data_IF_214022119809
#
_entry.id   IF_214022119809
#
_cell.length_a   1.000
_cell.length_b   1.000
_cell.length_c   1.000
_cell.angle_alpha   90.00
_cell.angle_beta   90.00
_cell.angle_gamma   90.00
#
_symmetry.space_group_name_H-M   'P 1'
#
loop_
_entity.id
_entity.type
_entity.pdbx_description
1 polymer ?
#
# COMPACT_ATOMS: atom_id res chain seq x y z
N UNK A 1 -58.12 25.52 11.91
CA UNK A 1 -58.43 24.47 10.01
C UNK A 1 -57.01 23.81 10.26
N UNK A 2 -56.45 22.79 10.46
CA UNK A 2 -56.55 21.67 9.35
C UNK A 2 -55.59 21.87 8.07
N UNK A 3 -54.28 21.54 8.32
CA UNK A 3 -53.79 20.46 7.22
C UNK A 3 -52.86 21.12 6.15
N UNK A 4 -51.38 20.74 5.46
CA UNK A 4 -50.83 19.70 6.17
C UNK A 4 -49.28 19.86 5.45
N UNK A 5 -48.86 19.44 6.52
CA UNK A 5 -46.86 18.83 6.17
C UNK A 5 -46.99 17.99 5.33
N UNK A 6 -46.22 17.42 4.35
CA UNK A 6 -45.83 16.02 3.78
C UNK A 6 -44.58 16.07 3.67
N UNK A 7 -44.02 14.84 4.49
CA UNK A 7 -42.71 14.14 4.42
C UNK A 7 -43.25 12.77 3.67
N UNK A 8 -42.47 12.71 2.83
CA UNK A 8 -42.51 11.18 2.44
C UNK A 8 -41.25 10.14 2.35
N UNK A 9 -41.47 9.53 3.85
CA UNK A 9 -40.33 8.24 4.07
C UNK A 9 -41.09 7.03 3.40
N UNK A 10 -40.08 6.34 2.41
CA UNK A 10 -40.29 4.86 2.42
C UNK A 10 -39.56 4.20 2.71
N UNK A 11 -40.10 3.13 3.36
CA UNK A 11 -39.23 2.13 4.02
C UNK A 11 -39.25 0.81 3.45
N UNK A 12 -38.28 0.13 3.62
CA UNK A 12 -37.82 -1.48 2.96
C UNK A 12 -39.33 -2.38 2.88
N UNK A 13 -38.87 -3.28 1.78
CA UNK A 13 -39.50 -4.46 2.01
C UNK A 13 -38.38 -5.45 1.43
N UNK A 14 -37.93 -6.30 2.69
CA UNK A 14 -37.39 -7.55 2.31
C UNK A 14 -38.00 -8.96 2.39
N UNK A 15 -37.40 -9.72 1.17
CA UNK A 15 -38.35 -10.92 1.23
C UNK A 15 -37.19 -11.69 0.41
N UNK A 16 -36.54 -12.95 1.16
CA UNK A 16 -35.28 -13.88 0.85
C UNK A 16 -35.63 -14.93 0.00
N UNK A 17 -34.73 -14.98 -0.68
CA UNK A 17 -35.15 -16.70 -1.26
C UNK A 17 -33.42 -16.79 -1.41
N UNK A 18 -33.16 -18.15 -1.00
CA UNK A 18 -31.68 -18.44 -0.70
C UNK A 18 -31.44 -19.15 -2.39
N UNK A 19 -30.02 -18.88 -2.73
CA UNK A 19 -29.34 -19.41 -4.01
C UNK A 19 -28.03 -19.37 -3.60
N UNK A 20 -27.66 -20.43 -3.35
CA UNK A 20 -25.97 -20.77 -3.31
C UNK A 20 -24.95 -20.40 -5.12
N UNK A 21 -24.97 -19.49 -5.02
CA UNK A 21 -23.57 -19.10 -5.66
C UNK A 21 -22.41 -18.49 -5.24
N UNK A 22 -21.31 -18.95 -5.47
CA UNK A 22 -20.35 -18.67 -4.75
C UNK A 22 -19.92 -17.45 -5.99
N UNK A 23 -19.68 -16.25 -5.51
CA UNK A 23 -19.13 -15.18 -6.09
C UNK A 23 -17.69 -15.06 -5.88
N UNK A 24 -17.55 -15.43 -7.41
CA UNK A 24 -15.88 -14.94 -7.22
C UNK A 24 -15.87 -13.45 -7.31
N UNK A 25 -14.69 -13.46 -5.83
CA UNK A 25 -14.62 -11.62 -5.55
C UNK A 25 -13.15 -11.89 -6.58
N UNK A 26 -13.90 -10.77 -7.88
CA UNK A 26 -12.79 -10.52 -8.96
C UNK A 26 -13.11 -9.15 -8.64
N UNK A 27 -12.52 -8.37 -7.65
CA UNK A 27 -12.82 -7.24 -7.85
C UNK A 27 -12.57 -5.73 -8.44
N UNK A 28 -11.99 -6.30 -9.56
CA UNK A 28 -11.46 -5.56 -10.57
C UNK A 28 -12.02 -5.14 -11.58
N UNK A 29 -13.35 -4.54 -12.06
CA UNK A 29 -13.88 -4.07 -13.30
C UNK A 29 -12.34 -3.45 -13.74
N UNK A 30 -12.00 -2.88 -14.81
CA UNK A 30 -11.11 -1.53 -15.93
C UNK A 30 -12.04 0.18 -15.33
N UNK A 31 -10.86 0.31 -14.64
CA UNK A 31 -11.43 1.56 -14.40
C UNK A 31 -12.20 2.30 -15.35
N UNK A 32 -13.82 2.42 -15.12
CA UNK A 32 -14.53 3.63 -15.64
C UNK A 32 -13.87 5.06 -15.92
N UNK A 33 -14.09 5.50 -17.42
CA UNK A 33 -13.48 6.50 -17.75
C UNK A 33 -13.90 7.56 -16.72
N UNK A 34 -12.87 8.64 -16.01
CA UNK A 34 -13.47 9.72 -15.54
C UNK A 34 -14.02 11.03 -15.90
N UNK A 35 -15.19 11.31 -15.60
CA UNK A 35 -15.18 12.28 -16.69
C UNK A 35 -14.43 13.57 -16.54
N UNK A 36 -14.44 13.61 -17.90
CA UNK A 36 -13.42 14.81 -18.14
C UNK A 36 -13.24 15.66 -17.43
N UNK A 37 -11.89 16.02 -16.55
CA UNK A 37 -11.88 16.64 -15.37
C UNK A 37 -12.43 18.26 -16.00
N UNK A 38 -12.94 19.25 -14.52
CA UNK A 38 -13.96 20.48 -15.23
C UNK A 38 -12.76 21.28 -14.69
N UNK A 39 -11.99 21.95 -15.51
CA UNK A 39 -10.15 22.89 -15.39
C UNK A 39 -10.83 23.45 -14.26
N UNK A 40 -11.59 24.55 -15.14
CA UNK A 40 -12.16 25.95 -14.35
C UNK A 40 -12.73 25.34 -12.89
N UNK A 41 -13.79 24.58 -12.17
CA UNK A 41 -13.93 23.76 -10.87
C UNK A 41 -12.70 23.20 -9.68
N UNK A 42 -11.55 22.69 -10.79
CA UNK A 42 -10.56 22.51 -10.34
C UNK A 42 -9.61 23.78 -10.23
N UNK A 43 -9.35 24.36 -11.20
CA UNK A 43 -8.89 26.06 -10.81
C UNK A 43 -9.24 26.53 -9.28
N UNK A 44 -10.34 26.65 -9.50
CA UNK A 44 -11.31 27.19 -8.57
C UNK A 44 -10.90 26.72 -6.94
N UNK A 45 -10.88 25.56 -6.96
CA UNK A 45 -11.23 24.83 -6.24
C UNK A 45 -9.45 24.87 -5.17
N UNK A 46 -8.34 24.99 -6.27
CA UNK A 46 -7.05 25.02 -5.54
C UNK A 46 -6.24 26.48 -5.48
N UNK A 47 -7.01 28.00 -6.21
CA UNK A 47 -6.99 29.14 -6.29
C UNK A 47 -6.15 29.49 -6.87
N UNK A 48 -5.89 28.69 -8.17
CA UNK A 48 -4.92 29.17 -9.41
C UNK A 48 -5.48 30.15 -10.01
N UNK A 49 -4.18 31.30 -10.22
CA UNK A 49 -4.57 32.54 -10.81
C UNK A 49 -5.02 32.36 -12.58
N UNK A 50 -4.15 31.30 -13.27
CA UNK A 50 -4.50 30.67 -14.30
C UNK A 50 -4.16 29.49 -14.61
N UNK A 51 -5.20 29.27 -16.07
CA UNK A 51 -4.88 27.68 -16.28
C UNK A 51 -4.28 27.98 -17.99
N UNK A 52 -3.03 27.33 -18.02
CA UNK A 52 -1.99 27.39 -19.44
C UNK A 52 -2.61 25.88 -19.79
N UNK A 53 -3.30 25.97 -21.26
CA UNK A 53 -3.60 24.75 -22.19
C UNK A 53 -2.69 24.80 -22.57
N UNK A 54 -1.25 23.35 -22.19
CA UNK A 54 -0.19 23.41 -23.50
C UNK A 54 -0.50 22.87 -24.34
N UNK A 55 -1.20 22.65 -25.45
CA UNK A 55 -1.65 21.95 -26.35
C UNK A 55 -2.11 23.46 -27.20
N UNK A 56 -2.44 24.31 -27.12
CA UNK A 56 -3.15 25.72 -27.36
C UNK A 56 -1.69 26.79 -27.38
N UNK A 57 -0.39 26.51 -26.36
CA UNK A 57 0.90 26.83 -26.19
C UNK A 57 1.99 25.87 -26.91
N UNK A 58 1.54 25.51 -27.58
CA UNK A 58 2.42 24.28 -28.68
C UNK A 58 3.14 23.17 -28.31
N UNK A 59 2.62 22.57 -27.45
CA UNK A 59 2.87 21.42 -27.54
C UNK A 59 2.66 19.79 -28.42
N UNK A 60 3.29 19.33 -28.68
CA UNK A 60 3.05 18.49 -29.80
C UNK A 60 2.37 17.11 -29.25
N UNK A 61 1.27 17.04 -29.92
CA UNK A 61 0.56 15.81 -29.12
C UNK A 61 0.91 14.44 -29.59
N UNK A 62 2.00 14.22 -30.67
CA UNK A 62 1.88 13.40 -31.78
C UNK A 62 3.99 12.79 -31.31
N UNK A 63 4.16 13.71 -30.37
CA UNK A 63 5.99 13.41 -29.98
C UNK A 63 6.71 13.65 -31.20
N UNK A 64 6.64 14.02 -32.23
CA UNK A 64 7.55 15.07 -32.76
C UNK A 64 8.40 16.01 -32.33
N UNK A 65 8.28 16.30 -31.91
CA UNK A 65 8.96 17.68 -30.60
C UNK A 65 8.88 17.50 -29.12
N UNK A 66 10.14 17.60 -28.39
CA UNK A 66 9.88 17.48 -27.36
C UNK A 66 8.90 18.49 -26.56
N UNK A 67 8.15 17.78 -25.19
CA UNK A 67 7.59 18.60 -24.65
C UNK A 67 8.43 20.04 -23.66
N UNK A 68 9.76 19.36 -22.93
CA UNK A 68 9.99 20.09 -22.36
C UNK A 68 10.50 22.11 -22.55
N UNK A 69 10.47 22.53 -23.70
CA UNK A 69 11.10 23.71 -24.18
C UNK A 69 9.50 24.15 -23.78
N UNK A 70 8.25 23.68 -24.52
CA UNK A 70 7.35 24.32 -23.93
C UNK A 70 6.23 24.61 -22.54
N UNK A 71 6.83 23.35 -21.40
CA UNK A 71 6.84 23.25 -20.03
C UNK A 71 7.63 24.70 -19.45
N UNK A 72 8.87 24.98 -20.34
CA UNK A 72 10.11 26.07 -19.59
C UNK A 72 9.27 27.07 -19.60
N UNK A 73 8.74 27.32 -20.52
CA UNK A 73 8.28 29.01 -21.05
C UNK A 73 6.80 29.13 -20.30
N UNK A 74 5.78 27.86 -20.10
CA UNK A 74 4.49 27.39 -20.01
C UNK A 74 4.23 27.61 -18.12
N UNK A 75 5.20 27.24 -17.74
CA UNK A 75 5.51 27.08 -15.91
C UNK A 75 5.61 28.51 -15.58
N UNK A 76 4.56 28.56 -14.38
CA UNK A 76 4.51 29.72 -13.71
C UNK A 76 4.44 28.91 -11.76
N UNK A 77 4.85 29.82 -11.15
CA UNK A 77 3.99 30.42 -9.62
C UNK A 77 2.89 30.37 -9.78
N UNK A 78 1.94 29.92 -8.98
CA UNK A 78 0.34 30.37 -8.82
C UNK A 78 -0.65 29.73 -10.49
N UNK A 79 0.09 28.77 -11.30
CA UNK A 79 -0.47 28.70 -12.79
C UNK A 79 -0.73 26.83 -12.58
N UNK A 80 -1.91 26.52 -13.63
CA UNK A 80 -2.38 24.68 -13.53
C UNK A 80 -1.86 25.12 -15.06
N UNK A 81 -0.73 24.16 -15.17
CA UNK A 81 -1.05 23.76 -17.07
C UNK A 81 -1.58 22.85 -17.19
N UNK A 82 -2.27 22.39 -18.26
CA UNK A 82 -3.14 21.44 -18.67
C UNK A 82 -2.70 20.90 -19.87
N UNK A 83 -2.48 19.72 -19.35
CA UNK A 83 -2.05 18.69 -20.60
C UNK A 83 -3.00 17.72 -21.52
N UNK A 84 -3.65 18.41 -22.86
CA UNK A 84 -4.69 17.21 -23.51
C UNK A 84 -4.34 16.52 -24.12
N UNK A 85 -5.19 15.45 -24.81
CA UNK A 85 -4.89 13.95 -25.26
C UNK A 85 -3.95 14.52 -25.91
N UNK A 86 -2.78 13.35 -26.04
CA UNK A 86 -1.89 13.29 -26.65
C UNK A 86 -0.66 12.09 -26.09
N UNK A 87 0.38 11.56 -27.26
CA UNK A 87 1.77 11.10 -26.61
C UNK A 87 2.76 12.19 -27.49
N UNK A 88 2.93 12.70 -25.59
CA UNK A 88 4.53 13.71 -25.81
C UNK A 88 5.24 13.17 -25.45
N UNK A 89 6.37 13.41 -26.52
CA UNK A 89 8.05 13.21 -26.05
C UNK A 89 8.48 14.04 -25.21
N UNK A 90 9.22 13.19 -24.06
CA UNK A 90 10.14 14.07 -23.14
C UNK A 90 11.33 13.11 -22.90
N UNK A 91 12.85 13.86 -23.66
CA UNK A 91 14.11 13.45 -24.17
C UNK A 91 14.78 13.90 -22.50
N UNK A 92 14.59 14.50 -21.62
CA UNK A 92 15.23 15.31 -20.92
C UNK A 92 14.58 15.15 -19.44
N UNK A 93 14.97 15.44 -18.20
CA UNK A 93 14.70 15.69 -17.26
C UNK A 93 13.98 17.05 -17.14
N UNK A 94 13.12 17.24 -16.46
CA UNK A 94 12.20 18.92 -16.18
C UNK A 94 12.31 18.96 -14.89
N UNK A 95 12.17 20.56 -14.68
CA UNK A 95 12.67 20.73 -13.22
C UNK A 95 11.88 22.24 -12.54
N UNK A 96 11.05 22.01 -12.21
CA UNK A 96 9.94 23.13 -11.62
C UNK A 96 10.08 23.26 -10.12
N UNK A 97 11.21 24.00 -9.48
CA UNK A 97 11.38 23.86 -7.79
C UNK A 97 10.95 25.15 -7.03
N UNK A 98 10.61 25.99 -7.86
CA UNK A 98 10.00 27.27 -6.78
C UNK A 98 8.86 27.43 -7.11
N UNK A 99 7.62 27.55 -6.24
CA UNK A 99 6.60 27.79 -6.19
C UNK A 99 5.80 27.87 -4.81
N UNK A 100 4.98 28.93 -4.64
CA UNK A 100 3.85 28.80 -3.52
C UNK A 100 2.72 28.16 -4.05
N UNK A 101 2.40 27.91 -5.15
CA UNK A 101 1.22 26.74 -5.81
C UNK A 101 1.58 26.61 -7.70
N UNK A 102 1.53 25.26 -7.81
CA UNK A 102 1.60 24.66 -8.82
C UNK A 102 0.60 23.74 -9.50
N UNK A 103 0.68 23.53 -10.84
CA UNK A 103 -1.04 22.40 -11.15
C UNK A 103 -0.01 21.93 -12.15
N UNK A 104 -0.06 20.80 -12.57
CA UNK A 104 0.42 19.78 -13.84
C UNK A 104 -1.07 19.02 -13.90
N UNK A 105 -2.10 18.90 -14.52
CA UNK A 105 -3.26 18.38 -14.57
C UNK A 105 -3.27 17.52 -16.30
N UNK A 106 -3.82 16.55 -16.63
CA UNK A 106 -3.94 16.04 -17.94
C UNK A 106 -5.34 14.93 -17.78
N UNK A 107 -5.62 14.95 -19.54
CA UNK A 107 -6.89 14.08 -19.42
C UNK A 107 -6.33 13.48 -20.87
N UNK A 108 -5.91 12.18 -20.99
CA UNK A 108 -5.40 11.51 -21.96
C UNK A 108 -3.98 11.77 -22.29
N UNK A 109 -3.20 12.40 -21.40
CA UNK A 109 -2.57 12.28 -22.23
C UNK A 109 -0.73 11.78 -21.44
N UNK A 110 -0.09 11.11 -22.60
CA UNK A 110 0.80 10.01 -22.07
C UNK A 110 2.32 10.84 -22.46
N UNK A 111 2.90 10.61 -21.48
CA UNK A 111 4.19 10.76 -21.67
C UNK A 111 5.28 10.02 -22.18
N UNK A 112 6.23 9.83 -22.89
CA UNK A 112 7.01 8.78 -23.50
C UNK A 112 8.24 9.18 -23.49
N UNK A 113 8.73 8.99 -22.85
CA UNK A 113 10.78 9.18 -22.62
C UNK A 113 11.27 8.28 -23.73
N UNK A 114 12.48 8.75 -24.17
CA UNK A 114 12.80 8.03 -25.65
C UNK A 114 13.87 6.18 -25.02
N UNK A 115 14.39 5.28 -26.16
CA UNK A 115 14.33 4.45 -25.63
C UNK A 115 15.67 4.50 -24.87
N UNK A 116 16.15 4.02 -23.92
CA UNK A 116 17.54 4.27 -23.58
C UNK A 116 17.85 5.17 -22.00
N UNK A 117 16.37 5.71 -21.65
CA UNK A 117 16.44 7.36 -20.62
C UNK A 117 16.49 6.58 -19.27
N UNK A 118 17.04 7.02 -18.34
CA UNK A 118 17.45 6.57 -17.25
C UNK A 118 17.36 7.52 -16.58
N UNK A 119 16.69 8.42 -16.68
CA UNK A 119 17.15 9.74 -15.28
C UNK A 119 15.57 10.63 -14.58
N UNK A 120 15.39 11.15 -13.95
CA UNK A 120 14.27 11.49 -13.29
C UNK A 120 13.10 12.73 -14.39
N UNK A 121 12.26 12.40 -14.90
CA UNK A 121 11.37 13.17 -16.18
C UNK A 121 11.05 14.29 -15.31
N UNK A 122 9.70 14.12 -14.72
CA UNK A 122 9.32 15.26 -13.86
C UNK A 122 10.04 15.73 -12.32
N UNK A 123 10.95 16.35 -11.78
CA UNK A 123 11.31 17.11 -10.38
C UNK A 123 10.49 18.80 -10.31
N UNK A 124 9.34 17.84 -9.42
CA UNK A 124 8.28 18.86 -9.10
C UNK A 124 9.02 19.58 -7.50
N UNK A 125 8.91 20.65 -7.38
CA UNK A 125 9.52 21.49 -5.90
C UNK A 125 10.81 20.58 -5.56
N UNK A 126 10.90 21.75 -4.51
CA UNK A 126 12.53 21.53 -3.49
C UNK A 126 12.04 21.98 -1.81
N UNK A 127 12.18 21.40 -1.03
CA UNK A 127 11.92 21.45 0.52
C UNK A 127 12.47 23.24 0.75
N UNK A 128 11.50 23.66 1.43
CA UNK A 128 11.48 25.48 1.68
C UNK A 128 11.82 26.49 0.26
N UNK A 129 11.29 26.03 -1.07
CA UNK A 129 10.65 26.89 -2.21
C UNK A 129 9.79 26.46 -2.43
N UNK A 130 8.82 25.47 -2.22
CA UNK A 130 7.71 24.74 -2.74
C UNK A 130 7.01 24.20 -1.88
N UNK A 131 5.86 24.80 -2.19
CA UNK A 131 4.68 24.66 -1.03
C UNK A 131 3.13 23.91 -1.27
N UNK A 132 2.79 23.89 -2.13
CA UNK A 132 1.23 23.40 -2.92
C UNK A 132 1.68 22.76 -4.59
N UNK A 133 1.62 21.71 -4.80
CA UNK A 133 1.62 21.03 -5.94
C UNK A 133 -0.17 20.05 -5.78
N UNK A 134 -0.48 20.14 -6.97
CA UNK A 134 -0.98 19.00 -7.52
C UNK A 134 -0.74 18.93 -9.02
N UNK A 135 -1.00 17.82 -9.07
CA UNK A 135 -0.52 16.74 -10.27
C UNK A 135 -2.01 15.36 -10.09
N UNK A 136 -2.40 15.58 -11.71
CA UNK A 136 -3.40 14.92 -12.04
C UNK A 136 -3.65 14.34 -13.69
N UNK A 137 -3.76 12.98 -13.26
CA UNK A 137 -4.41 12.31 -15.22
C UNK A 137 -2.90 11.90 -15.64
N UNK A 138 -2.00 11.69 -15.26
CA UNK A 138 -0.93 11.58 -16.21
C UNK A 138 -0.45 10.28 -16.35
N UNK A 139 -0.45 9.69 -17.68
CA UNK A 139 0.10 8.53 -17.78
C UNK A 139 2.15 8.48 -18.46
N UNK A 140 2.31 7.37 -17.94
CA UNK A 140 3.52 7.30 -18.18
C UNK A 140 4.19 6.16 -19.32
N UNK A 141 4.83 5.88 -20.32
CA UNK A 141 4.92 4.76 -20.95
C UNK A 141 6.89 4.78 -21.14
N UNK A 142 7.13 3.73 -20.46
CA UNK A 142 8.46 3.02 -20.26
C UNK A 142 8.46 1.98 -20.78
N UNK A 143 7.38 0.95 -21.59
CA UNK A 143 7.63 0.14 -21.96
C UNK A 143 9.06 -0.21 -23.23
N UNK A 144 9.96 0.91 -23.39
CA UNK A 144 10.84 0.79 -24.17
C UNK A 144 12.17 0.26 -23.57
N UNK A 145 13.12 -0.67 -24.56
CA UNK A 145 13.80 -1.51 -23.67
C UNK A 145 14.82 -0.04 -22.74
N UNK A 146 15.16 -0.62 -21.85
CA UNK A 146 16.51 0.07 -21.10
C UNK A 146 16.05 1.47 -20.88
N UNK A 147 14.46 1.77 -20.60
CA UNK A 147 14.03 2.74 -20.33
C UNK A 147 12.98 2.58 -19.07
N UNK A 148 13.84 3.21 -18.21
CA UNK A 148 12.63 3.53 -17.14
C UNK A 148 13.76 5.02 -16.56
N UNK A 149 13.39 5.59 -15.14
CA UNK A 149 13.60 6.35 -14.27
C UNK A 149 12.20 6.36 -13.31
N UNK A 150 12.32 7.70 -12.52
CA UNK A 150 11.64 8.39 -11.94
C UNK A 150 10.92 9.60 -12.74
N UNK A 151 9.40 8.77 -13.08
CA UNK A 151 8.80 9.39 -13.68
C UNK A 151 8.43 10.99 -13.25
N UNK A 152 8.11 10.24 -11.61
CA UNK A 152 7.85 12.01 -10.92
C UNK A 152 8.56 11.70 -9.50
N UNK A 153 9.17 12.85 -9.07
CA UNK A 153 9.82 13.19 -7.71
C UNK A 153 9.08 14.40 -7.67
N UNK A 154 7.88 14.52 -6.23
CA UNK A 154 7.62 15.88 -5.25
C UNK A 154 7.72 15.95 -4.04
N UNK A 155 8.15 17.08 -4.11
CA UNK A 155 8.83 17.19 -3.00
C UNK A 155 8.32 19.21 -2.48
N UNK A 156 6.98 19.07 -1.42
CA UNK A 156 6.67 20.27 -1.09
C UNK A 156 6.60 20.26 0.25
N UNK A 157 6.02 21.65 1.09
CA UNK A 157 6.33 22.15 2.02
C UNK A 157 4.80 21.91 2.91
N UNK A 158 3.71 21.79 2.07
CA UNK A 158 2.09 21.93 3.02
C UNK A 158 1.44 20.99 2.06
N UNK A 159 0.88 21.38 1.11
CA UNK A 159 -0.10 20.36 0.06
C UNK A 159 0.45 19.55 -0.63
N UNK A 160 0.18 18.20 -1.23
CA UNK A 160 0.76 17.50 -2.18
C UNK A 160 -0.49 16.54 -2.56
N UNK A 161 -0.87 16.76 -3.84
CA UNK A 161 -2.00 15.93 -4.27
C UNK A 161 -1.54 15.30 -5.39
N UNK A 162 -1.13 14.16 -5.66
CA UNK A 162 -1.24 13.10 -6.78
C UNK A 162 -1.73 12.40 -6.83
N UNK A 163 -2.24 12.65 -8.09
CA UNK A 163 -3.52 11.27 -8.63
C UNK A 163 -3.97 11.01 -10.06
N UNK A 164 -4.47 10.06 -10.15
CA UNK A 164 -4.77 9.34 -11.45
C UNK A 164 -3.74 8.98 -12.13
N UNK A 165 -2.51 8.63 -11.49
CA UNK A 165 -1.05 8.69 -12.37
C UNK A 165 -0.81 7.40 -12.64
N UNK A 166 -0.98 6.65 -13.90
CA UNK A 166 -0.17 5.74 -14.66
C UNK A 166 1.46 5.28 -15.15
N UNK A 167 2.09 4.50 -14.70
CA UNK A 167 3.31 4.36 -14.90
C UNK A 167 3.41 2.78 -15.85
N UNK A 168 3.67 2.94 -16.93
CA UNK A 168 3.69 1.89 -17.81
C UNK A 168 5.03 0.79 -18.20
N UNK A 169 5.26 0.09 -18.18
CA UNK A 169 6.69 -0.51 -18.81
C UNK A 169 7.05 -1.03 -17.10
N UNK A 170 8.22 -2.04 -17.51
CA UNK A 170 8.64 -2.94 -16.52
C UNK A 170 10.27 -1.71 -15.97
N UNK A 171 10.12 -1.50 -14.71
CA UNK A 171 11.57 -1.01 -14.81
C UNK A 171 12.99 -1.53 -14.77
N UNK A 172 14.16 -1.40 -15.93
CA UNK A 172 15.37 -1.94 -16.18
C UNK A 172 16.07 -1.20 -16.12
N UNK A 173 15.95 -0.12 -15.22
CA UNK A 173 17.14 0.83 -15.18
C UNK A 173 17.57 0.68 -13.53
N UNK A 174 18.86 1.46 -13.38
CA UNK A 174 19.01 1.36 -11.42
C UNK A 174 18.33 2.69 -10.82
N UNK A 175 17.25 2.79 -10.81
CA UNK A 175 16.36 3.78 -10.30
C UNK A 175 14.84 3.34 -9.76
N UNK A 176 14.20 3.86 -8.37
CA UNK A 176 12.99 4.15 -8.08
C UNK A 176 12.02 4.44 -9.33
N UNK A 177 10.65 4.11 -8.82
CA UNK A 177 9.53 4.87 -9.69
C UNK A 177 9.33 5.68 -9.10
N UNK A 178 8.72 6.30 -8.12
CA UNK A 178 7.88 7.55 -7.86
C UNK A 178 8.44 8.00 -6.32
N UNK A 179 8.94 9.40 -6.24
CA UNK A 179 9.47 10.23 -4.42
C UNK A 179 8.12 10.86 -4.31
N UNK A 180 7.46 10.98 -3.46
CA UNK A 180 6.79 12.10 -2.49
C UNK A 180 7.22 12.38 -1.17
N UNK A 181 7.07 13.79 -0.88
CA UNK A 181 7.53 14.56 0.53
C UNK A 181 6.93 15.43 0.86
N UNK A 182 6.54 15.28 1.80
CA UNK A 182 6.07 16.99 2.25
C UNK A 182 6.51 17.07 3.85
N UNK A 183 7.11 18.16 3.38
CA UNK A 183 8.28 18.71 4.67
C UNK A 183 8.43 19.36 5.58
N UNK A 184 6.84 20.00 5.87
CA UNK A 184 6.38 21.00 7.17
C UNK A 184 5.65 19.85 8.00
N UNK A 185 6.14 19.51 9.32
CA UNK A 185 5.45 19.16 10.22
C UNK A 185 3.74 18.83 10.16
N UNK A 186 2.70 19.92 9.83
CA UNK A 186 2.08 20.51 9.43
C UNK A 186 1.17 20.15 8.09
N UNK A 187 1.81 19.48 7.38
CA UNK A 187 2.03 19.44 5.86
C UNK A 187 1.31 18.37 5.63
N UNK A 188 0.58 18.22 4.12
CA UNK A 188 -0.65 16.65 4.34
C UNK A 188 0.03 16.57 2.90
N UNK A 189 0.16 15.29 2.67
CA UNK A 189 0.09 14.62 1.46
C UNK A 189 -1.41 13.34 0.78
N UNK A 190 -1.73 13.76 -0.30
CA UNK A 190 -2.40 12.90 -0.94
C UNK A 190 -2.13 11.70 -2.13
N UNK A 191 -1.85 10.55 -2.29
CA UNK A 191 -1.37 9.93 -3.15
C UNK A 191 -2.20 9.25 -3.56
N UNK A 192 -3.26 9.10 -4.46
CA UNK A 192 -4.27 8.90 -4.73
C UNK A 192 -4.69 8.20 -6.33
N UNK A 193 -5.22 6.90 -6.70
CA UNK A 193 -4.82 5.85 -7.96
C UNK A 193 -3.58 6.10 -8.21
N UNK A 194 -2.73 6.01 -7.77
CA UNK A 194 -1.22 5.72 -8.23
C UNK A 194 -1.45 4.25 -8.80
N UNK A 195 -1.29 4.08 -10.27
CA UNK A 195 -1.25 2.35 -10.59
C UNK A 195 0.28 1.84 -11.21
N UNK A 196 0.95 1.05 -10.68
CA UNK A 196 2.04 0.80 -10.94
C UNK A 196 2.16 -0.93 -11.29
N UNK A 197 2.06 -1.35 -12.34
CA UNK A 197 1.41 -2.91 -12.54
C UNK A 197 2.50 -3.57 -12.90
N UNK A 198 3.39 -2.98 -13.87
CA UNK A 198 4.45 -3.87 -14.54
C UNK A 198 5.83 -4.19 -13.80
N UNK A 199 5.87 -4.02 -12.77
CA UNK A 199 7.17 -4.19 -11.72
C UNK A 199 8.89 -3.38 -12.19
N UNK A 200 9.59 -4.43 -11.19
CA UNK A 200 10.81 -4.30 -11.75
C UNK A 200 12.00 -5.43 -12.48
N UNK A 201 12.94 -5.00 -12.51
CA UNK A 201 14.03 -6.64 -13.07
C UNK A 201 14.92 -6.24 -11.52
N UNK A 202 14.51 -8.00 -11.24
CA UNK A 202 15.04 -7.89 -9.83
C UNK A 202 17.03 -7.58 -9.83
N UNK A 203 18.10 -7.53 -10.87
CA UNK A 203 19.30 -6.78 -10.94
C UNK A 203 19.60 -5.76 -9.86
N UNK A 204 18.32 -5.05 -9.61
CA UNK A 204 18.45 -3.81 -8.69
C UNK A 204 17.73 -3.45 -7.51
N UNK A 205 17.51 -3.19 -6.71
CA UNK A 205 16.56 -2.96 -5.53
C UNK A 205 15.62 -1.51 -5.76
N UNK A 206 14.57 -2.06 -6.75
CA UNK A 206 13.92 -0.49 -7.04
C UNK A 206 12.44 -0.94 -6.15
N UNK A 207 12.03 0.26 -5.77
CA UNK A 207 10.90 0.97 -5.17
C UNK A 207 10.08 1.28 -5.85
N UNK A 208 8.52 0.77 -5.89
CA UNK A 208 7.19 1.73 -6.63
C UNK A 208 7.42 2.98 -6.00
N UNK A 209 6.72 3.28 -4.52
CA UNK A 209 7.02 4.47 -4.58
C UNK A 209 7.62 4.72 -2.86
N UNK A 210 8.23 5.55 -2.92
CA UNK A 210 8.98 6.09 -1.94
C UNK A 210 8.34 7.44 -1.26
N UNK A 211 8.02 7.14 0.16
CA UNK A 211 7.91 8.78 0.74
C UNK A 211 9.38 8.76 1.03
N UNK A 212 9.84 9.90 0.98
CA UNK A 212 11.30 10.30 1.06
C UNK A 212 12.02 11.39 2.67
N UNK A 213 12.65 10.97 2.94
CA UNK A 213 13.60 11.08 4.56
C UNK A 213 13.61 12.37 4.78
N UNK A 214 13.19 13.34 3.58
CA UNK A 214 12.94 14.68 4.20
C UNK A 214 11.40 14.99 4.98
N UNK A 215 10.27 13.90 4.68
CA UNK A 215 9.22 14.07 4.67
C UNK A 215 9.01 13.97 6.13
N UNK A 216 7.69 15.18 6.84
CA UNK A 216 7.53 15.12 8.48
C UNK A 216 6.49 15.53 8.49
N UNK A 217 5.23 15.75 7.21
CA UNK A 217 3.98 15.69 7.30
C UNK A 217 3.38 14.91 7.03
N UNK A 218 1.95 14.59 7.45
CA UNK A 218 1.09 13.47 7.20
C UNK A 218 0.56 13.24 5.94
N UNK A 219 1.13 12.02 5.47
CA UNK A 219 0.43 11.36 3.59
C UNK A 219 -0.04 10.30 3.78
N UNK A 220 -1.20 10.18 2.98
CA UNK A 220 -1.85 9.25 2.79
C UNK A 220 -2.02 8.55 1.25
N UNK A 221 -2.35 7.16 1.19
CA UNK A 221 -1.94 6.62 0.14
C UNK A 221 -3.48 5.81 -0.01
N UNK A 222 -4.27 6.51 -1.50
CA UNK A 222 -5.64 6.27 -1.54
C UNK A 222 -5.60 5.43 -2.76
N UNK A 223 -6.07 3.70 -2.88
CA UNK A 223 -6.61 2.51 -3.92
C UNK A 223 -5.36 3.02 -5.01
N UNK A 224 -4.56 2.70 -4.21
CA UNK A 224 -3.58 2.63 -5.50
C UNK A 224 -2.49 0.84 -5.38
N UNK A 225 -2.51 1.44 -7.10
CA UNK A 225 -2.03 -0.14 -7.11
C UNK A 225 -0.41 -0.40 -7.39
N UNK A 226 0.12 -1.32 -6.97
CA UNK A 226 1.50 -1.49 -6.83
C UNK A 226 1.80 -2.89 -6.75
N UNK A 227 2.72 -3.51 -7.47
CA UNK A 227 3.32 -5.17 -8.43
C UNK A 227 4.82 -4.80 -8.92
N UNK A 228 4.85 -5.95 -8.18
CA UNK A 228 6.44 -6.71 -9.00
C UNK A 228 7.68 -5.98 -8.69
N UNK A 229 7.91 -5.09 -7.74
CA UNK A 229 9.14 -4.06 -7.47
C UNK A 229 9.97 -5.27 -7.01
N UNK A 230 11.68 -4.89 -7.06
CA UNK A 230 12.18 -5.61 -6.39
C UNK A 230 12.93 -5.13 -5.08
N UNK A 231 12.48 -4.10 -5.32
CA UNK A 231 12.99 -3.89 -3.38
C UNK A 231 11.41 -3.80 -2.77
N UNK A 232 10.63 -2.27 -2.39
CA UNK A 232 9.17 -2.34 -1.77
C UNK A 232 8.24 -2.03 -3.01
N UNK A 233 7.18 -2.26 -2.47
CA UNK A 233 6.02 -1.82 -3.25
C UNK A 233 5.70 -0.76 -2.73
N UNK A 234 5.38 -0.04 -2.07
CA UNK A 234 4.98 1.31 -1.14
C UNK A 234 6.31 1.28 0.63
N UNK A 235 6.95 2.00 0.11
CA UNK A 235 8.11 2.51 1.13
C UNK A 235 7.75 3.74 1.99
N UNK A 236 6.32 3.47 2.73
CA UNK A 236 5.96 4.66 3.59
C UNK A 236 6.89 4.94 4.98
N UNK A 237 7.97 5.03 4.91
CA UNK A 237 8.88 5.06 6.42
C UNK A 237 9.81 6.15 6.49
N UNK A 238 8.42 7.48 6.77
CA UNK A 238 8.93 8.79 7.07
C UNK A 238 10.19 8.76 8.38
N UNK A 239 10.80 9.35 8.70
CA UNK A 239 10.82 9.04 9.88
C UNK A 239 10.29 10.53 10.93
N UNK A 240 9.09 11.07 10.36
CA UNK A 240 8.19 12.07 11.00
C UNK A 240 6.81 12.21 10.02
N UNK A 241 5.90 12.24 11.05
CA UNK A 241 4.15 12.26 10.45
C UNK A 241 3.38 11.00 10.33
N UNK A 242 2.14 10.80 10.19
CA UNK A 242 1.47 9.75 10.56
C UNK A 242 1.36 9.42 8.52
N UNK A 243 1.10 8.18 8.79
CA UNK A 243 1.19 7.82 7.28
C UNK A 243 -0.34 6.82 7.40
N UNK A 244 -1.23 7.02 6.29
CA UNK A 244 -2.71 6.32 5.75
C UNK A 244 -2.34 5.93 4.64
N UNK A 245 -2.59 4.56 4.77
CA UNK A 245 -2.93 3.30 3.36
C UNK A 245 -4.03 2.94 3.65
N UNK A 246 -4.98 3.46 2.77
CA UNK A 246 -6.46 3.46 2.60
C UNK A 246 -7.04 2.70 1.51
N UNK A 247 -7.17 1.29 1.43
CA UNK A 247 -7.63 0.57 0.26
C UNK A 247 -6.89 0.22 -0.54
N UNK A 248 -6.87 -0.27 -1.86
CA UNK A 248 -5.71 -0.64 -2.99
C UNK A 248 -5.02 -2.01 -2.68
N UNK A 249 -5.05 -2.14 -4.17
CA UNK A 249 -3.73 -3.28 -4.15
C UNK A 249 -2.72 -3.23 -4.09
N UNK A 250 -1.76 -4.29 -3.26
CA UNK A 250 -0.37 -4.43 -3.55
C UNK A 250 0.24 -6.23 -4.05
N UNK A 251 1.00 -6.20 -4.74
CA UNK A 251 1.36 -7.44 -4.95
C UNK A 251 2.79 -7.88 -5.67
N UNK A 252 3.14 -9.08 -5.15
CA UNK A 252 4.69 -9.88 -5.79
C UNK A 252 5.70 -8.84 -5.13
N UNK A 253 5.83 -8.04 -4.83
CA UNK A 253 7.15 -7.13 -3.87
C UNK A 253 7.85 -8.06 -3.42
N UNK A 254 9.33 -7.87 -3.67
CA UNK A 254 10.63 -8.63 -2.97
C UNK A 254 10.09 -7.88 -1.12
N UNK A 255 10.78 -6.52 -1.36
CA UNK A 255 11.32 -6.44 0.77
C UNK A 255 9.37 -6.85 1.48
N UNK A 256 8.45 -5.44 0.71
CA UNK A 256 7.32 -5.82 1.03
C UNK A 256 6.21 -5.35 0.17
N UNK A 257 5.14 -5.94 0.50
CA UNK A 257 4.21 -4.87 -0.49
C UNK A 257 3.64 -3.26 0.12
N UNK A 258 3.53 -3.67 1.60
CA UNK A 258 3.55 -2.64 2.20
C UNK A 258 4.42 -2.35 3.25
N UNK A 259 5.22 -1.37 3.63
CA UNK A 259 6.08 -0.71 4.22
C UNK A 259 5.40 0.22 5.30
N UNK A 260 5.21 0.15 5.83
CA UNK A 260 4.79 1.52 7.30
C UNK A 260 6.19 1.57 8.64
N UNK A 261 6.47 2.55 8.85
CA UNK A 261 7.30 3.60 9.80
C UNK A 261 6.12 4.32 9.80
N UNK A 262 5.84 4.87 11.02
CA UNK A 262 4.95 6.08 11.37
C UNK A 262 4.90 6.42 12.86
N UNK A 263 4.22 7.76 13.13
CA UNK A 263 3.86 8.08 14.23
C UNK A 263 2.49 7.60 14.84
N UNK A 264 2.32 8.02 16.07
CA UNK A 264 0.83 7.15 16.77
C UNK A 264 -0.65 7.79 16.06
N UNK A 265 -1.33 6.62 15.59
CA UNK A 265 -2.27 7.08 14.80
C UNK A 265 -2.23 7.00 12.92
N UNK A 266 -1.21 6.09 12.70
CA UNK A 266 -1.08 5.78 11.44
C UNK A 266 -1.84 4.19 11.15
N UNK A 267 -2.19 4.25 10.09
CA UNK A 267 -3.59 3.83 9.85
C UNK A 267 -3.50 2.66 8.40
N UNK A 268 -3.34 1.55 8.29
CA UNK A 268 -3.19 0.37 7.12
C UNK A 268 -4.95 -0.09 7.48
N UNK A 269 -5.84 0.68 6.44
CA UNK A 269 -7.40 -0.11 6.19
C UNK A 269 -7.28 -0.45 4.71
N UNK A 270 -8.39 -1.19 4.58
CA UNK A 270 -8.89 -2.21 3.76
C UNK A 270 -7.81 -2.28 2.45
N UNK A 271 -6.95 -2.51 3.12
CA UNK A 271 -5.45 -3.23 2.14
C UNK A 271 -5.85 -4.37 1.81
N UNK A 272 -6.02 -4.43 0.09
CA UNK A 272 -5.65 -6.01 -0.24
C UNK A 272 -4.09 -6.21 -0.60
N UNK A 273 -3.01 -7.59 0.45
CA UNK A 273 -1.97 -7.70 -0.56
C UNK A 273 -2.14 -9.64 -1.17
N UNK A 274 -1.61 -9.37 -1.94
CA UNK A 274 -1.09 -10.60 -2.97
C UNK A 274 -0.40 -10.89 -3.34
N UNK A 275 0.56 -12.26 -2.93
CA UNK A 275 1.65 -12.70 -3.09
C UNK A 275 1.40 -13.73 -3.62
N UNK A 276 1.13 -14.22 -5.20
CA UNK A 276 1.06 -15.54 -6.06
C UNK A 276 2.15 -16.09 -7.17
N UNK A 277 3.42 -15.63 -6.84
CA UNK A 277 4.41 -15.97 -7.43
C UNK A 277 5.68 -15.72 -6.71
N UNK A 278 6.34 -17.02 -6.53
CA UNK A 278 7.18 -16.68 -6.00
C UNK A 278 8.46 -16.80 -7.49
N UNK A 279 8.96 -15.26 -7.24
CA UNK A 279 10.08 -14.90 -8.27
C UNK A 279 11.48 -15.25 -7.83
N UNK A 280 12.38 -15.33 -8.87
CA UNK A 280 13.62 -15.52 -8.58
C UNK A 280 14.34 -14.58 -8.11
N UNK A 281 15.25 -14.48 -7.26
CA UNK A 281 16.22 -13.87 -6.67
C UNK A 281 15.30 -12.78 -5.77
N UNK A 282 14.23 -12.91 -5.68
CA UNK A 282 13.37 -11.87 -4.69
C UNK A 282 14.12 -13.16 -3.19
N UNK A 283 14.06 -12.20 -2.07
CA UNK A 283 14.80 -12.81 -1.02
C UNK A 283 13.12 -13.54 0.43
N UNK A 284 12.49 -12.07 0.58
CA UNK A 284 11.73 -12.25 1.46
C UNK A 284 9.93 -11.31 1.49
N UNK A 285 9.33 -11.94 0.58
CA UNK A 285 8.62 -11.00 0.09
C UNK A 285 7.16 -10.97 1.37
N UNK A 286 6.80 -10.35 2.50
CA UNK A 286 6.60 -9.84 3.24
C UNK A 286 5.11 -8.87 2.54
N UNK A 287 4.01 -9.30 3.02
CA UNK A 287 2.69 -8.62 2.80
C UNK A 287 2.94 -6.89 3.18
N UNK A 288 2.30 -7.29 4.22
CA UNK A 288 2.27 -5.85 5.34
C UNK A 288 3.50 -5.90 6.19
N UNK A 289 4.69 -4.91 6.18
CA UNK A 289 5.77 -4.64 7.09
C UNK A 289 5.52 -3.54 8.11
N UNK A 290 4.95 -3.28 9.39
CA UNK A 290 4.82 -2.26 10.06
C UNK A 290 6.70 -2.52 10.53
N UNK A 291 7.27 -1.24 10.77
CA UNK A 291 8.87 -1.08 10.73
C UNK A 291 9.37 -0.70 11.62
N UNK A 292 8.71 0.27 12.25
CA UNK A 292 8.64 0.98 13.47
C UNK A 292 7.86 1.96 13.87
N UNK A 293 7.76 2.91 15.12
CA UNK A 293 6.62 3.64 15.67
C UNK A 293 6.19 3.20 16.82
N UNK A 294 5.31 3.32 17.35
CA UNK A 294 3.85 3.27 18.07
C UNK A 294 2.49 3.31 17.64
N UNK A 295 1.64 2.60 17.96
CA UNK A 295 -0.01 3.04 17.47
C UNK A 295 -0.08 2.53 16.58
N UNK A 296 0.17 2.15 15.39
CA UNK A 296 -0.21 1.83 14.31
C UNK A 296 -1.55 0.95 14.08
N UNK A 297 -2.25 1.07 13.71
CA UNK A 297 -3.48 0.64 13.30
C UNK A 297 -3.84 -0.29 11.90
N UNK A 298 -4.14 -1.67 11.85
CA UNK A 298 -3.84 -2.25 10.67
C UNK A 298 -5.47 -3.01 10.57
N UNK A 299 -6.58 -2.52 9.68
CA UNK A 299 -7.62 -3.17 9.81
C UNK A 299 -8.65 -3.51 8.94
N UNK A 300 -9.09 -4.21 8.62
CA UNK A 300 -10.07 -4.48 7.57
C UNK A 300 -9.63 -4.82 6.15
N UNK A 301 -8.92 -5.50 6.18
CA UNK A 301 -7.53 -5.88 5.12
C UNK A 301 -7.59 -7.39 4.77
N UNK A 302 -6.81 -8.01 3.79
CA UNK A 302 -7.34 -9.18 2.93
C UNK A 302 -5.61 -9.19 2.39
N UNK A 303 -4.82 -10.46 2.87
CA UNK A 303 -3.55 -10.70 2.78
C UNK A 303 -3.36 -11.97 2.38
N UNK A 304 -3.21 -12.49 1.40
CA UNK A 304 -2.69 -13.37 0.80
C UNK A 304 -1.14 -13.77 0.25
N UNK A 305 -0.53 -14.94 0.87
CA UNK A 305 0.83 -14.79 0.43
C UNK A 305 0.31 -16.71 -0.03
N UNK A 306 0.10 -16.92 -0.99
CA UNK A 306 -0.03 -18.01 -1.85
C UNK A 306 0.77 -18.94 -2.02
N UNK A 307 2.01 -18.19 -3.27
CA UNK A 307 3.13 -18.72 -3.63
C UNK A 307 4.45 -17.08 -3.37
N UNK A 308 5.82 -17.97 -2.60
CA UNK A 308 6.57 -16.88 -2.51
C UNK A 308 8.01 -17.30 -2.06
N UNK A 309 8.51 -16.73 -2.38
CA UNK A 309 10.41 -17.57 -2.74
C UNK A 309 11.18 -17.89 -1.22
N UNK A 310 10.32 -16.76 -0.39
CA UNK A 310 10.73 -16.56 1.50
C UNK A 310 9.39 -15.61 1.50
N UNK A 311 8.97 -15.81 2.86
CA UNK A 311 8.73 -14.63 3.91
C UNK A 311 8.54 -14.63 5.20
N UNK A 312 8.63 -13.73 5.96
CA UNK A 312 8.87 -13.50 7.16
C UNK A 312 7.30 -13.79 7.66
N UNK A 313 6.84 -13.24 7.06
CA UNK A 313 5.11 -13.54 7.51
C UNK A 313 4.03 -12.26 6.25
N UNK A 314 2.61 -12.77 6.28
CA UNK A 314 2.10 -11.89 5.67
C UNK A 314 1.21 -10.34 6.64
N UNK A 315 1.14 -10.73 7.70
CA UNK A 315 1.35 -9.24 8.17
C UNK A 315 2.72 -9.29 9.40
N UNK A 316 3.81 -8.76 9.57
CA UNK A 316 5.05 -8.43 9.93
C UNK A 316 5.37 -7.23 11.48
N UNK A 317 5.59 -7.58 12.56
CA UNK A 317 5.77 -6.82 13.19
C UNK A 317 7.14 -6.63 13.72
N UNK A 318 7.85 -5.57 13.21
CA UNK A 318 9.63 -5.70 12.55
C UNK A 318 9.84 -5.11 14.54
N UNK A 319 11.18 -5.37 14.74
CA UNK A 319 12.23 -5.46 15.59
C UNK A 319 11.94 -3.98 16.53
N UNK A 320 11.82 -3.18 15.49
CA UNK A 320 11.80 -1.74 16.12
C UNK A 320 10.25 -1.04 16.30
N UNK A 321 9.51 -1.86 16.20
CA UNK A 321 8.15 -1.31 16.43
C UNK A 321 7.69 -1.69 17.97
N UNK A 322 7.32 -0.60 18.33
CA UNK A 322 6.80 -0.11 19.86
C UNK A 322 5.57 -1.14 20.12
N UNK A 323 4.65 -0.59 19.11
CA UNK A 323 3.29 -0.64 19.22
C UNK A 323 2.47 -0.66 18.03
N UNK A 324 1.24 -2.24 17.97
CA UNK A 324 0.62 -1.99 17.03
C UNK A 324 -0.75 -2.85 17.60
N UNK A 325 -1.54 -2.49 16.47
CA UNK A 325 -3.26 -3.19 16.69
C UNK A 325 -3.22 -3.70 14.99
N UNK A 326 -3.58 -5.24 14.61
CA UNK A 326 -4.45 -5.83 13.41
C UNK A 326 -5.11 -6.14 14.49
N UNK A 327 -6.53 -6.10 12.97
CA UNK A 327 -8.06 -6.09 13.57
C UNK A 327 -8.60 -6.85 12.64
N UNK A 328 -9.59 -6.93 12.99
CA UNK A 328 -10.77 -7.30 11.66
C UNK A 328 -10.21 -7.78 10.26
N UNK A 329 -8.97 -8.38 10.50
CA UNK A 329 -8.44 -8.71 9.11
C UNK A 329 -8.68 -10.23 8.76
N UNK A 330 -8.55 -10.81 7.04
CA UNK A 330 -8.30 -12.03 6.98
C UNK A 330 -6.85 -11.72 6.07
N UNK A 331 -6.61 -13.24 6.32
CA UNK A 331 -5.08 -14.06 6.31
C UNK A 331 -4.82 -14.71 5.73
N UNK A 332 -4.89 -15.45 4.44
CA UNK A 332 -4.13 -16.52 3.84
C UNK A 332 -3.12 -16.52 3.72
N UNK A 333 -2.57 -17.82 4.18
CA UNK A 333 -1.03 -18.66 4.18
C UNK A 333 -1.24 -19.54 3.09
N UNK A 334 -0.77 -20.27 2.15
CA UNK A 334 -0.45 -21.53 1.18
C UNK A 334 0.81 -21.68 1.01
N UNK A 335 2.07 -20.56 1.03
CA UNK A 335 3.41 -20.76 1.31
C UNK A 335 3.54 -21.44 2.48
N UNK A 336 4.55 -22.79 2.23
CA UNK A 336 4.96 -23.83 3.34
C UNK A 336 6.05 -22.62 4.17
N UNK A 337 5.96 -23.03 5.48
CA UNK A 337 7.13 -22.67 6.31
C UNK A 337 6.53 -21.13 6.66
N UNK A 338 5.73 -20.30 5.94
CA UNK A 338 5.68 -18.57 6.44
C UNK A 338 4.55 -18.63 7.31
N UNK A 339 5.07 -17.64 7.62
CA UNK A 339 3.77 -17.41 9.39
C UNK A 339 2.84 -16.20 8.18
N UNK A 340 1.42 -16.37 9.37
CA UNK A 340 0.25 -15.34 8.82
C UNK A 340 0.85 -14.14 9.93
N UNK A 341 1.16 -13.97 10.84
CA UNK A 341 1.42 -13.02 11.50
C UNK A 341 3.23 -13.04 12.30
N UNK A 342 3.78 -12.38 12.47
CA UNK A 342 5.57 -12.20 12.49
C UNK A 342 5.47 -11.28 13.71
N UNK A 343 5.30 -11.61 14.81
CA UNK A 343 6.05 -10.32 15.76
C UNK A 343 7.47 -10.57 16.19
N UNK A 344 8.76 -9.76 15.69
CA UNK A 344 9.80 -9.97 16.23
C UNK A 344 10.14 -9.64 17.49
N UNK A 345 11.40 -9.92 17.68
CA UNK A 345 12.05 -9.54 19.06
C UNK A 345 12.55 -7.87 18.58
N UNK A 346 12.32 -7.60 19.88
CA UNK A 346 13.12 -6.02 19.93
C UNK A 346 14.76 -6.11 19.59
N UNK A 347 14.72 -4.62 18.84
CA UNK A 347 16.24 -4.46 18.79
C UNK A 347 17.20 -4.40 20.44
N UNK A 348 18.13 -5.11 19.98
CA UNK A 348 19.13 -5.14 21.04
C UNK A 348 18.61 -5.64 22.41
N UNK A 349 17.45 -6.45 21.63
CA UNK A 349 16.98 -7.95 22.98
C UNK A 349 16.31 -7.21 24.42
N UNK A 350 16.48 -5.72 24.50
CA UNK A 350 15.66 -5.55 25.83
C UNK A 350 14.23 -5.34 25.10
N UNK A 351 13.80 -5.36 26.44
CA UNK A 351 11.69 -4.86 26.37
C UNK A 351 11.76 -4.09 26.89
N UNK A 352 11.46 -2.84 25.80
CA UNK A 352 10.72 -1.49 25.93
C UNK A 352 9.53 -1.84 26.80
N UNK A 353 9.97 -0.89 27.80
CA UNK A 353 8.18 -0.38 29.05
C UNK A 353 7.62 -0.12 28.00
N UNK A 354 6.16 -0.20 28.00
CA UNK A 354 4.67 -0.28 27.50
C UNK A 354 4.81 -0.54 26.24
N UNK A 355 5.36 -1.35 25.26
CA UNK A 355 5.20 -1.92 24.49
C UNK A 355 4.00 -3.07 24.68
N UNK A 356 3.46 -3.08 23.60
CA UNK A 356 1.93 -3.96 23.12
C UNK A 356 1.61 -3.93 21.41
N UNK A 357 0.90 -5.29 21.47
CA UNK A 357 0.85 -5.91 20.16
C UNK A 357 -0.54 -6.51 20.38
N UNK A 358 -1.56 -6.22 19.87
CA UNK A 358 -2.66 -6.23 19.56
C UNK A 358 -3.11 -6.89 18.30
N UNK A 359 -3.79 -8.91 18.48
CA UNK A 359 -4.38 -8.96 17.19
C UNK A 359 -6.12 -9.51 17.52
N UNK A 360 -6.61 -8.95 16.84
CA UNK A 360 -7.96 -8.99 17.48
C UNK A 360 -8.68 -9.20 16.20
N UNK A 361 -10.00 -10.49 16.51
CA UNK A 361 -10.72 -10.58 14.92
C UNK A 361 -10.38 -11.03 13.87
N UNK A 362 -9.29 -11.32 13.63
CA UNK A 362 -8.66 -11.93 12.64
C UNK A 362 -8.49 -13.40 12.57
N UNK A 363 -9.19 -13.88 10.85
CA UNK A 363 -9.28 -15.05 10.68
C UNK A 363 -7.81 -15.79 9.42
N UNK A 364 -7.24 -16.43 9.94
CA UNK A 364 -6.44 -16.96 9.37
C UNK A 364 -6.45 -18.54 8.67
N UNK A 365 -6.33 -18.57 7.19
CA UNK A 365 -6.75 -19.50 6.84
C UNK A 365 -5.42 -20.17 5.73
N UNK A 366 -5.31 -21.31 5.33
CA UNK A 366 -4.77 -21.75 4.10
C UNK A 366 -3.96 -22.76 4.26
N UNK A 367 -3.43 -23.29 2.91
CA UNK A 367 -2.98 -24.31 3.29
C UNK A 367 -1.10 -24.82 3.82
N UNK A 368 -0.61 -23.65 4.24
CA UNK A 368 0.89 -23.65 4.45
C UNK A 368 1.06 -25.13 5.41
N UNK A 369 2.07 -25.42 4.93
CA UNK A 369 3.20 -26.18 5.57
C UNK A 369 3.86 -26.44 6.77
N UNK A 370 4.64 -27.26 7.47
CA UNK A 370 5.66 -26.40 8.60
C UNK A 370 4.86 -25.13 9.40
N UNK A 371 6.24 -24.77 10.91
CA UNK A 371 6.42 -23.62 10.76
C UNK A 371 4.60 -23.59 11.44
N UNK A 372 4.53 -21.86 11.92
CA UNK A 372 3.55 -21.84 12.42
C UNK A 372 2.20 -20.56 11.83
N UNK A 373 1.10 -20.48 12.42
CA UNK A 373 0.05 -19.34 11.65
C UNK A 373 0.85 -18.23 12.59
N UNK A 374 0.88 -18.51 13.84
CA UNK A 374 1.79 -16.80 14.41
C UNK A 374 2.85 -17.27 15.10
N UNK A 375 3.91 -16.20 14.79
CA UNK A 375 5.07 -16.66 15.30
C UNK A 375 5.50 -15.58 16.20
N UNK A 376 5.51 -15.22 17.36
CA UNK A 376 5.88 -14.35 18.90
C UNK A 376 7.34 -14.68 19.41
N UNK A 377 7.84 -13.36 19.86
CA UNK A 377 9.20 -13.61 20.18
C UNK A 377 10.11 -12.26 20.94
N UNK A 378 10.35 -12.95 22.39
CA UNK A 378 10.61 -11.73 23.31
C UNK A 378 9.76 -10.10 23.47
N UNK A 379 8.18 -10.47 23.72
CA UNK A 379 7.37 -9.86 23.40
C UNK A 379 6.65 -9.29 25.21
N UNK A 380 6.11 -8.47 25.49
CA UNK A 380 5.43 -8.28 26.76
C UNK A 380 3.88 -8.08 26.07
N UNK A 381 3.06 -7.48 26.98
CA UNK A 381 1.55 -6.97 26.21
C UNK A 381 1.38 -8.12 25.44
N UNK A 382 1.61 -9.00 24.66
CA UNK A 382 0.64 -9.04 23.62
C UNK A 382 -0.66 -9.70 23.84
N UNK A 383 -1.45 -9.40 22.87
CA UNK A 383 -2.97 -9.60 23.00
C UNK A 383 -3.63 -10.39 22.12
N UNK A 384 -4.39 -11.41 21.99
CA UNK A 384 -4.49 -12.30 21.12
C UNK A 384 -6.30 -12.75 20.92
N UNK A 385 -7.08 -12.11 20.87
CA UNK A 385 -8.48 -12.44 20.54
C UNK A 385 -9.21 -12.49 19.66
N UNK A 386 -10.34 -12.96 19.40
CA UNK A 386 -11.33 -13.57 18.47
C UNK A 386 -10.38 -14.42 17.32
N UNK A 387 -9.73 -14.59 17.48
CA UNK A 387 -8.59 -15.70 16.54
C UNK A 387 -9.56 -16.74 15.74
N UNK A 388 -9.36 -17.07 14.60
CA UNK A 388 -9.95 -18.64 14.22
C UNK A 388 -8.19 -18.51 13.07
N UNK A 389 -8.03 -19.76 13.42
CA UNK A 389 -7.10 -20.29 12.70
C UNK A 389 -7.40 -21.87 12.20
N UNK A 390 -7.42 -21.91 10.79
CA UNK A 390 -7.49 -22.96 9.65
C UNK A 390 -6.35 -23.45 9.02
N UNK A 391 -5.63 -24.00 9.48
CA UNK A 391 -4.63 -24.32 8.74
C UNK A 391 -4.08 -26.07 8.88
N UNK A 392 -4.66 -26.84 7.55
CA UNK A 392 -4.68 -28.16 7.43
C UNK A 392 -3.05 -28.77 6.88
N UNK A 393 -2.67 -27.36 6.84
CA UNK A 393 -1.04 -28.01 6.03
C UNK A 393 -0.26 -28.96 6.85
N UNK A 394 0.62 -29.68 6.06
CA UNK A 394 1.77 -31.03 7.48
C UNK A 394 2.27 -30.13 8.34
N UNK A 395 2.35 -30.54 9.50
CA UNK A 395 3.29 -30.09 10.81
C UNK A 395 3.38 -28.88 11.14
N UNK A 396 1.67 -28.12 10.88
CA UNK A 396 1.59 -26.66 10.69
C UNK A 396 1.18 -26.58 12.77
N UNK A 397 1.90 -25.62 12.99
CA UNK A 397 1.42 -25.21 14.69
C UNK A 397 0.42 -23.63 14.26
N UNK A 398 -0.28 -23.74 15.32
CA UNK A 398 -1.02 -22.35 15.47
C UNK A 398 -0.32 -21.06 15.68
N UNK A 399 0.02 -21.42 17.38
CA UNK A 399 0.84 -20.33 18.21
C UNK A 399 2.30 -20.70 18.70
N UNK A 400 3.14 -20.18 17.72
CA UNK A 400 4.50 -20.69 18.75
C UNK A 400 5.17 -19.49 19.32
N UNK A 401 5.55 -19.47 20.56
CA UNK A 401 6.07 -17.87 21.59
C UNK A 401 6.85 -18.71 22.19
N UNK A 402 7.98 -17.45 21.78
CA UNK A 402 9.41 -17.64 22.83
C UNK A 402 9.70 -16.36 23.66
N UNK A 403 9.74 -16.39 24.71
CA UNK A 403 10.07 -15.30 26.15
C UNK A 403 9.02 -14.36 25.73
N UNK A 404 7.43 -14.32 25.78
CA UNK A 404 6.31 -13.90 25.52
C UNK A 404 5.80 -13.83 26.86
N UNK A 405 4.89 -12.62 27.06
CA UNK A 405 3.74 -12.12 28.08
C UNK A 405 3.14 -12.04 27.66
N UNK A 406 1.40 -12.17 28.11
CA UNK A 406 0.50 -11.58 26.88
C UNK A 406 -0.80 -12.87 27.08
N UNK A 407 -2.38 -12.96 26.87
CA UNK A 407 -3.39 -13.39 26.79
C UNK A 407 -4.08 -13.79 25.03
N UNK A 408 -4.46 -14.95 25.15
CA UNK A 408 -4.95 -15.82 23.91
C UNK A 408 -6.53 -15.92 24.78
N UNK A 409 -7.35 -15.24 23.96
CA UNK A 409 -8.55 -15.29 24.72
C UNK A 409 -9.77 -15.37 22.98
N UNK A 410 -10.64 -16.10 23.26
CA UNK A 410 -11.67 -16.47 22.52
C UNK A 410 -11.66 -17.13 21.05
N UNK A 411 -10.65 -17.84 20.93
CA UNK A 411 -9.82 -18.55 19.91
C UNK A 411 -10.26 -19.79 19.48
N UNK A 412 -9.87 -20.07 18.13
CA UNK A 412 -9.88 -21.33 17.64
C UNK A 412 -9.16 -21.63 16.78
N UNK A 413 -8.37 -22.87 16.73
CA UNK A 413 -6.91 -22.67 16.73
C UNK A 413 -6.96 -24.73 16.36
N UNK A 414 -7.27 -24.82 14.79
CA UNK A 414 -7.61 -26.32 13.94
C UNK A 414 -6.24 -26.27 12.71
N UNK A 415 -5.28 -26.65 13.59
CA UNK A 415 -4.22 -27.06 13.31
C UNK A 415 -3.58 -28.90 12.98
N UNK A 416 -2.64 -29.01 11.97
CA UNK A 416 -2.27 -30.66 12.38
C UNK A 416 -0.76 -30.88 13.45
N UNK A 417 -0.05 -30.17 14.20
CA UNK A 417 0.73 -29.97 15.02
C UNK A 417 0.65 -29.49 16.11
N UNK A 418 1.50 -29.13 16.81
CA UNK A 418 1.25 -28.10 18.42
C UNK A 418 -0.26 -26.93 17.84
N UNK A 419 -1.25 -26.74 18.98
CA UNK A 419 -1.67 -25.88 18.65
C UNK A 419 -1.36 -24.77 19.33
N UNK A 420 -0.55 -24.89 19.70
CA UNK A 420 0.34 -23.78 20.49
C UNK A 420 2.01 -24.55 21.28
N UNK A 421 2.67 -23.76 21.43
CA UNK A 421 4.38 -23.74 21.55
C UNK A 421 4.35 -22.58 21.97
N UNK A 422 4.78 -22.91 23.77
CA UNK A 422 5.02 -21.93 24.58
C UNK A 422 6.55 -22.15 25.30
N UNK A 423 7.68 -21.43 25.36
CA UNK A 423 9.41 -21.15 25.86
C UNK A 423 9.22 -20.54 26.68
N UNK A 424 9.38 -20.32 27.63
CA UNK A 424 9.98 -19.14 28.69
C UNK A 424 8.41 -17.80 28.51
N UNK A 425 7.30 -18.49 28.43
CA UNK A 425 6.62 -17.46 28.30
C UNK A 425 5.44 -17.84 29.18
N UNK A 426 4.48 -16.77 29.70
CA UNK A 426 3.65 -16.81 30.72
C UNK A 426 2.25 -16.29 29.88
N UNK A 427 1.69 -17.16 28.66
CA UNK A 427 0.06 -16.82 28.13
C UNK A 427 -0.72 -17.39 29.33
N UNK A 428 -1.64 -16.38 29.16
CA UNK A 428 -2.80 -16.86 29.70
C UNK A 428 -3.84 -17.29 28.76
N UNK A 429 -4.40 -18.57 28.79
CA UNK A 429 -5.55 -18.42 27.68
C UNK A 429 -7.23 -18.66 28.45
N UNK A 430 -7.76 -18.08 27.57
CA UNK A 430 -9.10 -17.88 27.46
C UNK A 430 -10.19 -18.76 26.71
N UNK A 431 -11.24 -19.46 27.30
CA UNK A 431 -12.17 -19.68 25.58
C UNK A 431 -11.58 -19.75 24.67
N UNK A 432 -10.06 -20.98 24.65
CA UNK A 432 -9.63 -21.37 23.60
C UNK A 432 -10.02 -22.81 23.22
N UNK A 433 -10.75 -23.06 21.82
CA UNK A 433 -10.96 -23.98 21.21
C UNK A 433 -10.17 -24.56 20.62
N UNK A 434 -8.85 -26.09 20.87
CA UNK A 434 -8.28 -26.64 19.68
C UNK A 434 -8.80 -27.80 19.10
N UNK A 435 -8.58 -28.05 17.72
CA UNK A 435 -8.77 -28.94 16.94
C UNK A 435 -7.36 -29.66 16.26
N UNK A 436 -6.84 -30.80 16.79
CA UNK A 436 -6.20 -31.38 16.16
C UNK A 436 -6.73 -32.21 14.47
N UNK A 437 -5.81 -31.36 13.43
CA UNK A 437 -6.15 -31.64 11.90
C UNK A 437 -5.36 -33.23 11.73
N UNK A 438 -5.82 -34.18 11.27
CA UNK A 438 -5.48 -35.09 10.11
C UNK A 438 -4.25 -34.75 9.63
N UNK A 439 -3.32 -35.25 9.59
CA UNK A 439 -2.40 -34.51 8.35
C UNK A 439 -2.40 -35.33 7.17
N UNK A 440 -3.65 -35.25 6.45
CA UNK A 440 -3.64 -35.87 5.39
C UNK A 440 -5.11 -35.02 4.96
N UNK A 441 -5.11 -34.13 4.31
CA UNK A 441 -7.00 -33.77 3.67
C UNK A 441 -7.07 -32.57 3.21
N UNK A 442 -7.55 -32.08 2.29
CA UNK A 442 -7.56 -30.87 1.60
C UNK A 442 -9.46 -30.05 1.98
N UNK A 443 -9.76 -30.47 3.54
CA UNK A 443 -10.91 -29.95 3.68
C UNK A 443 -11.07 -28.63 3.59
N UNK A 444 -11.81 -27.98 3.17
CA UNK A 444 -12.39 -26.91 2.57
C UNK A 444 -12.13 -25.94 3.81
N UNK A 445 -11.45 -24.67 3.11
CA UNK A 445 -10.38 -23.66 4.09
C UNK A 445 -11.36 -23.23 4.85
N UNK A 446 -12.73 -22.71 4.46
CA UNK A 446 -13.75 -22.03 4.83
C UNK A 446 -14.57 -22.26 5.93
N UNK A 447 -14.55 -23.72 6.21
CA UNK A 447 -15.94 -24.14 7.38
C UNK A 447 -16.19 -24.19 8.46
N UNK A 448 -14.37 -23.77 8.82
CA UNK A 448 -14.79 -23.99 10.52
C UNK A 448 -14.52 -22.43 11.10
N UNK A 449 -14.17 -21.13 9.58
CA UNK A 449 -13.69 -19.71 10.32
C UNK A 449 -15.32 -18.83 9.72
N UNK A 450 -15.99 -19.48 8.74
CA UNK A 450 -17.14 -18.72 8.72
C UNK A 450 -18.25 -18.27 9.10
#
# INVERSE_FOLDING_TARGET
MRRRTLLATAAAATAGLAGCGGRSLDPWDEPTPADQPDLEAVADAWGFGEIRNLGEHGADPFGTEPLGPVLDDAAANNRMLYLPPGRYRMEEQWSFTEFSLFGLVADGATIVPPQGFDDELFTLGTPGTASRLLVDGLEFDFRAKRTGGRPIVARVDHELNLRNVTVRGRQDVDTDTVRVDVTSPDGVGRVERLHLPDGAVVKWPITGCEVGDDTRGDISFVDCRIEGFSDNGLYADPPEGRVRVLGGYYANNEVASVRVNADAGSLVRGVHVRCDEARNGFRNMRGIRLRGGKGILVEDCLVELLDVSFSDGAVTFSSELESATLRNTRIRVDADGVNAIRIKEPTGGLLRMGESFTVENVVITGAAATGAAIQASRRDNCVFEGLCVHQPGRERSGVDADRVNGTIRDAHLAVTSKPYRFRDSDIETVDVSVRQLGGGGSQSPTGECG
#
